data_IF_884878558133
#
_entry.id   IF_884878558133
#
_cell.length_a   1.000
_cell.length_b   1.000
_cell.length_c   1.000
_cell.angle_alpha   90.00
_cell.angle_beta   90.00
_cell.angle_gamma   90.00
#
_symmetry.space_group_name_H-M   'P 1'
#
loop_
_entity.id
_entity.type
_entity.pdbx_description
1 polymer ?
#
# COMPACT_ATOMS: atom_id res chain seq x y z
N UNK A 1 -31.31 -14.29 4.60
CA UNK A 1 -29.92 -15.26 4.22
C UNK A 1 -28.71 -14.99 3.40
N UNK A 2 -29.42 -14.47 2.03
CA UNK A 2 -28.34 -13.83 1.54
C UNK A 2 -27.18 -13.06 2.30
N UNK A 3 -27.52 -11.86 3.09
CA UNK A 3 -26.73 -11.01 3.52
C UNK A 3 -25.72 -11.54 4.35
N UNK A 4 -25.84 -13.36 5.30
CA UNK A 4 -24.80 -13.58 5.31
C UNK A 4 -24.15 -14.37 4.87
N UNK A 5 -24.30 -14.95 3.41
CA UNK A 5 -23.10 -15.02 2.49
C UNK A 5 -22.68 -14.26 1.88
N UNK A 6 -23.51 -12.99 0.82
CA UNK A 6 -22.68 -11.88 0.71
C UNK A 6 -21.28 -10.97 1.90
N UNK A 7 -22.05 -10.97 2.97
CA UNK A 7 -20.53 -10.89 4.04
C UNK A 7 -19.36 -11.39 3.86
N UNK A 8 -20.08 -12.93 4.07
CA UNK A 8 -18.78 -14.01 3.89
C UNK A 8 -17.84 -14.16 2.59
N UNK A 9 -18.19 -14.02 1.55
CA UNK A 9 -18.06 -13.66 0.25
C UNK A 9 -17.17 -12.26 0.15
N UNK A 10 -17.24 -11.18 0.86
CA UNK A 10 -17.03 -10.07 0.66
C UNK A 10 -15.48 -10.35 1.25
N UNK A 11 -15.46 -10.83 3.05
CA UNK A 11 -14.33 -11.27 3.66
C UNK A 11 -13.38 -12.13 3.20
N UNK A 12 -13.99 -13.33 2.82
CA UNK A 12 -12.47 -14.17 1.91
C UNK A 12 -12.32 -13.91 0.85
N UNK A 13 -12.85 -12.94 -0.34
CA UNK A 13 -12.62 -12.37 -1.02
C UNK A 13 -11.14 -11.10 -0.82
N UNK A 14 -11.65 -10.46 0.22
CA UNK A 14 -10.27 -9.49 0.71
C UNK A 14 -9.44 -10.25 1.49
N UNK A 15 -9.58 -10.91 2.47
CA UNK A 15 -8.47 -12.35 2.66
C UNK A 15 -7.66 -12.43 1.95
N UNK A 16 -8.52 -13.03 0.48
CA UNK A 16 -7.22 -14.10 -0.43
C UNK A 16 -6.44 -12.69 -0.88
N UNK A 17 -7.19 -11.33 -1.30
CA UNK A 17 -6.25 -10.40 -2.03
C UNK A 17 -4.96 -10.03 -1.04
N UNK A 18 -5.27 -9.88 0.67
CA UNK A 18 -4.50 -9.63 1.42
C UNK A 18 -3.33 -10.54 1.38
N UNK A 19 -3.57 -11.64 1.10
CA UNK A 19 -2.82 -13.07 1.73
C UNK A 19 -2.15 -13.29 0.23
N UNK A 20 -2.23 -13.15 -1.08
CA UNK A 20 -1.99 -12.89 -2.17
C UNK A 20 -0.78 -11.91 -2.16
N UNK A 21 -0.92 -10.82 -1.83
CA UNK A 21 -0.47 -9.44 -2.05
C UNK A 21 1.17 -9.46 -1.02
N UNK A 22 0.74 -10.14 0.14
CA UNK A 22 1.90 -10.26 1.66
C UNK A 22 2.52 -11.75 0.83
N UNK A 23 2.40 -12.75 0.15
CA UNK A 23 3.12 -13.77 -0.08
C UNK A 23 3.63 -13.02 -1.78
N UNK A 24 3.59 -11.90 -2.19
CA UNK A 24 4.07 -11.80 -3.77
C UNK A 24 5.33 -10.80 -2.71
N UNK A 25 4.81 -9.61 -1.54
CA UNK A 25 6.19 -9.13 -1.35
C UNK A 25 7.00 -9.90 -0.76
N UNK A 26 6.89 -10.79 -0.19
CA UNK A 26 7.75 -12.09 0.36
C UNK A 26 8.89 -12.76 -0.59
N UNK A 27 8.35 -13.22 -1.60
CA UNK A 27 8.76 -13.81 -2.86
C UNK A 27 9.61 -12.90 -3.46
N UNK A 28 9.34 -11.06 -3.28
CA UNK A 28 9.70 -9.87 -3.79
C UNK A 28 11.30 -10.14 -3.11
N UNK A 29 11.49 -10.18 -1.72
CA UNK A 29 12.92 -10.41 -0.87
C UNK A 29 13.48 -11.41 -0.82
N UNK A 30 12.62 -12.51 -1.47
CA UNK A 30 13.33 -14.09 -1.47
C UNK A 30 13.92 -13.44 -3.01
N UNK A 31 13.94 -12.46 -3.96
CA UNK A 31 14.15 -12.81 -4.86
C UNK A 31 13.81 -13.83 -6.19
N UNK A 32 12.94 -14.14 -5.86
CA UNK A 32 12.17 -15.38 -6.58
C UNK A 32 10.97 -14.64 -7.42
N UNK A 33 10.83 -13.31 -7.23
CA UNK A 33 10.05 -12.32 -8.13
C UNK A 33 10.63 -11.47 -8.44
N UNK A 34 11.23 -11.03 -9.43
CA UNK A 34 11.22 -9.29 -9.93
C UNK A 34 10.31 -8.28 -9.83
N UNK A 35 10.86 -6.92 -8.99
CA UNK A 35 10.34 -6.10 -8.86
C UNK A 35 9.71 -5.31 -10.16
N UNK A 36 8.19 -4.55 -9.92
CA UNK A 36 7.77 -3.81 -11.29
C UNK A 36 9.03 -2.77 -11.83
N UNK A 37 9.53 -2.92 -13.11
CA UNK A 37 9.97 -1.91 -13.48
C UNK A 37 9.73 -0.86 -13.76
N UNK A 38 9.65 0.30 -13.20
CA UNK A 38 8.57 1.45 -13.63
C UNK A 38 9.99 2.39 -14.03
N UNK A 39 10.65 2.34 -13.51
CA UNK A 39 12.05 3.53 -13.56
C UNK A 39 13.05 2.70 -14.10
N UNK A 40 13.86 3.07 -15.06
CA UNK A 40 15.41 3.15 -15.96
C UNK A 40 16.17 4.07 -15.82
N UNK A 41 16.77 4.44 -14.69
CA UNK A 41 17.61 5.63 -14.48
C UNK A 41 19.05 5.18 -15.35
N UNK A 42 18.69 6.34 -16.56
CA UNK A 42 20.27 6.37 -17.10
C UNK A 42 21.23 6.60 -16.36
N UNK A 43 21.93 5.86 -15.86
CA UNK A 43 23.31 6.46 -14.36
C UNK A 43 23.82 8.00 -15.01
N UNK A 44 23.48 8.44 -13.61
CA UNK A 44 24.22 9.58 -12.89
C UNK A 44 25.49 9.37 -13.69
N UNK A 45 26.39 10.08 -15.03
CA UNK A 45 27.54 10.32 -14.63
C UNK A 45 28.16 11.41 -15.18
N UNK A 46 28.63 11.68 -13.75
CA UNK A 46 29.45 13.33 -13.35
C UNK A 46 30.73 13.06 -14.51
N UNK A 47 31.03 13.60 -15.47
CA UNK A 47 32.44 13.78 -16.29
C UNK A 47 33.11 15.29 -15.01
N UNK A 48 33.84 14.47 -14.58
CA UNK A 48 35.02 14.91 -13.66
C UNK A 48 35.55 15.46 -14.86
N UNK A 49 36.08 16.43 -14.97
CA UNK A 49 36.85 17.31 -16.11
C UNK A 49 38.35 17.19 -14.57
N UNK A 50 39.28 16.39 -15.00
CA UNK A 50 40.79 16.65 -14.40
C UNK A 50 40.96 17.73 -14.64
N UNK A 51 42.78 18.34 -13.90
CA UNK A 51 43.30 19.54 -14.05
C UNK A 51 44.12 19.05 -15.47
N UNK A 52 44.08 20.12 -16.27
CA UNK A 52 44.20 19.90 -17.81
C UNK A 52 46.33 20.35 -17.92
N UNK A 53 46.72 18.80 -17.70
CA UNK A 53 48.12 19.05 -18.29
C UNK A 53 48.27 19.32 -19.31
N UNK A 54 49.30 20.22 -20.49
CA UNK A 54 49.15 20.23 -21.49
C UNK A 54 50.45 19.34 -22.31
N UNK A 55 49.47 18.17 -22.56
CA UNK A 55 49.63 17.22 -23.92
C UNK A 55 48.40 16.22 -24.03
N UNK A 56 47.57 16.88 -24.66
CA UNK A 56 46.59 15.70 -25.23
C UNK A 56 46.69 13.96 -24.94
N UNK A 57 45.89 13.62 -23.81
CA UNK A 57 45.12 12.95 -23.34
C UNK A 57 43.95 12.52 -22.66
N UNK A 58 42.74 13.35 -23.12
CA UNK A 58 41.53 13.07 -22.46
C UNK A 58 40.97 11.81 -21.63
N UNK A 59 41.77 11.57 -20.61
CA UNK A 59 41.25 10.16 -20.15
C UNK A 59 39.81 10.91 -19.40
N UNK A 60 38.70 10.14 -20.12
CA UNK A 60 37.20 10.34 -19.30
C UNK A 60 36.81 9.31 -18.52
N UNK A 61 37.62 9.91 -17.05
CA UNK A 61 37.41 9.19 -15.69
C UNK A 61 35.83 9.15 -15.30
N UNK A 62 34.86 8.59 -16.06
CA UNK A 62 33.34 8.45 -15.80
C UNK A 62 33.40 7.51 -14.87
N UNK A 63 33.52 7.65 -13.82
CA UNK A 63 33.48 7.72 -12.50
C UNK A 63 31.95 7.33 -11.75
N UNK A 64 31.33 6.46 -12.16
CA UNK A 64 30.03 6.66 -11.59
C UNK A 64 30.15 6.09 -10.05
N UNK A 65 29.81 7.66 -9.66
CA UNK A 65 29.87 7.45 -8.09
C UNK A 65 28.69 6.80 -7.46
N UNK A 66 27.39 6.18 -7.92
CA UNK A 66 26.21 5.43 -7.60
C UNK A 66 25.84 4.23 -9.03
N UNK A 67 26.53 3.37 -9.10
CA UNK A 67 26.32 2.37 -9.92
C UNK A 67 24.14 2.67 -10.21
N UNK A 68 23.93 2.90 -11.47
CA UNK A 68 22.71 3.42 -11.60
C UNK A 68 21.58 2.27 -11.64
N UNK A 69 22.12 1.02 -11.81
CA UNK A 69 20.93 -0.23 -11.44
C UNK A 69 20.68 -0.85 -9.70
N UNK A 70 22.27 -0.53 -8.71
CA UNK A 70 21.63 -0.21 -7.28
C UNK A 70 20.29 0.83 -7.24
N UNK A 71 20.18 1.94 -7.63
CA UNK A 71 19.15 2.74 -7.52
C UNK A 71 17.95 2.49 -8.14
N UNK A 72 18.00 2.04 -9.37
CA UNK A 72 16.90 1.08 -10.44
C UNK A 72 16.06 0.41 -9.56
N UNK A 73 17.11 -0.63 -8.81
CA UNK A 73 16.77 -1.71 -8.20
C UNK A 73 15.44 -1.44 -6.67
N UNK A 74 16.36 -0.02 -6.00
CA UNK A 74 15.87 0.38 -4.90
C UNK A 74 14.65 1.26 -4.81
N UNK A 75 14.92 1.90 -5.97
CA UNK A 75 13.09 2.66 -6.25
C UNK A 75 12.21 1.62 -6.81
N UNK A 76 12.54 0.49 -8.41
CA UNK A 76 11.65 -0.34 -8.60
C UNK A 76 11.21 -1.15 -7.44
N UNK A 77 11.52 -1.64 -6.08
CA UNK A 77 11.61 -2.32 -5.13
C UNK A 77 10.34 -1.31 -4.17
N UNK A 78 10.78 0.13 -3.70
CA UNK A 78 9.96 1.01 -2.81
C UNK A 78 8.31 1.07 -4.03
N UNK A 79 8.42 1.37 -4.83
CA UNK A 79 7.44 1.55 -5.96
C UNK A 79 6.47 0.34 -5.89
N UNK A 80 7.01 -1.00 -5.64
CA UNK A 80 6.81 -1.98 -5.97
C UNK A 80 6.24 -2.31 -4.77
N UNK A 81 6.21 -2.11 -3.61
CA UNK A 81 6.27 -2.37 -1.96
C UNK A 81 5.00 -1.45 -1.72
N UNK A 82 4.85 -0.42 -2.46
CA UNK A 82 3.72 0.85 -2.07
C UNK A 82 2.67 0.40 -2.75
N UNK A 83 2.81 -0.34 -3.74
CA UNK A 83 1.79 -0.96 -5.03
C UNK A 83 1.50 -1.94 -4.17
N UNK A 84 1.68 -2.79 -4.05
CA UNK A 84 1.39 -3.88 -3.09
C UNK A 84 0.65 -3.69 -1.51
N UNK A 85 1.03 -2.98 -0.76
CA UNK A 85 0.41 -2.02 0.27
C UNK A 85 -0.61 -1.31 0.07
N UNK A 86 -0.93 -0.85 -1.19
CA UNK A 86 -2.10 -0.14 -1.86
C UNK A 86 -2.75 -1.81 -1.95
N UNK A 87 -3.05 -2.31 -2.77
CA UNK A 87 -3.34 -3.58 -2.79
C UNK A 87 -4.15 -4.30 -1.34
N UNK A 88 -3.07 -4.12 -0.51
CA UNK A 88 -3.43 -4.71 1.22
C UNK A 88 -4.00 -4.29 1.93
N UNK A 89 -4.53 -2.87 1.43
CA UNK A 89 -5.03 -1.31 1.75
C UNK A 89 -6.70 -1.55 1.22
N UNK A 90 -6.75 -2.36 -0.25
CA UNK A 90 -8.00 -2.28 -0.92
C UNK A 90 -8.68 -3.81 -0.46
N UNK A 91 -7.68 -5.00 -0.05
CA UNK A 91 -8.55 -5.68 0.39
C UNK A 91 -8.74 -5.82 1.60
N UNK A 92 -8.05 -5.24 2.66
CA UNK A 92 -8.35 -4.83 4.16
C UNK A 92 -10.12 -4.23 4.23
N UNK A 93 -10.31 -2.90 3.11
CA UNK A 93 -11.46 -2.19 2.96
C UNK A 93 -12.30 -3.33 2.12
N UNK A 94 -12.13 -4.20 1.53
CA UNK A 94 -12.92 -4.93 1.36
C UNK A 94 -13.73 -6.01 2.39
N UNK A 95 -12.42 -6.53 2.79
CA UNK A 95 -12.86 -7.48 4.21
C UNK A 95 -13.43 -6.92 5.07
N UNK A 96 -13.44 -5.43 5.51
CA UNK A 96 -14.53 -4.84 6.75
C UNK A 96 -15.51 -4.29 6.28
N UNK A 97 -15.99 -4.18 5.20
CA UNK A 97 -17.30 -4.21 4.76
C UNK A 97 -18.01 -5.83 4.43
N UNK A 98 -17.32 -6.39 4.58
CA UNK A 98 -17.94 -7.81 5.02
C UNK A 98 -17.69 -8.33 6.36
N UNK A 99 -17.37 -8.06 6.89
CA UNK A 99 -17.39 -8.15 8.60
C UNK A 99 -18.99 -7.06 9.04
N UNK A 100 -18.51 -5.55 8.33
CA UNK A 100 -19.95 -5.22 8.88
C UNK A 100 -21.08 -5.77 8.67
N UNK A 101 -21.22 -6.41 7.62
CA UNK A 101 -22.42 -7.13 6.85
C UNK A 101 -22.57 -8.22 7.74
N UNK A 102 -21.93 -8.85 8.54
CA UNK A 102 -21.91 -9.92 9.40
C UNK A 102 -21.95 -9.71 10.62
N UNK A 103 -22.46 -8.47 11.12
CA UNK A 103 -22.68 -7.74 12.49
C UNK A 103 -23.77 -7.10 12.68
N UNK A 104 -24.97 -8.12 13.67
CA UNK A 104 -25.98 -7.49 13.42
C UNK A 104 -26.12 -6.16 14.16
N UNK A 105 -26.88 -5.14 13.32
CA UNK A 105 -27.51 -4.03 13.95
C UNK A 105 -28.19 -3.96 14.97
N UNK A 106 -27.68 -3.77 16.54
CA UNK A 106 -28.73 -3.72 17.39
C UNK A 106 -28.91 -1.96 17.61
N UNK A 107 -30.25 -2.26 17.30
CA UNK A 107 -30.76 -0.48 17.33
C UNK A 107 -31.58 -0.29 18.85
N UNK A 108 -30.82 0.33 20.27
CA UNK A 108 -31.60 0.65 21.18
C UNK A 108 -32.48 2.18 20.92
N UNK A 109 -33.94 1.72 20.66
CA UNK A 109 -35.03 2.57 20.44
C UNK A 109 -35.38 3.02 22.34
N UNK A 110 -34.94 4.23 22.31
CA UNK A 110 -35.40 5.23 23.26
C UNK A 110 -37.10 5.38 22.84
N UNK A 111 -38.00 4.67 23.54
CA UNK A 111 -39.32 4.85 23.63
C UNK A 111 -39.80 5.88 23.98
N UNK A 112 -40.68 6.09 23.48
CA UNK A 112 -41.44 7.63 24.02
C UNK A 112 -42.04 8.01 25.44
N UNK A 113 -41.00 6.59 26.75
CA UNK A 113 -41.94 6.85 27.70
C UNK A 113 -40.67 8.13 28.38
N UNK A 114 -39.46 7.97 27.83
CA UNK A 114 -38.09 8.54 28.32
C UNK A 114 -38.47 9.87 28.05
N UNK A 115 -39.28 10.31 27.06
CA UNK A 115 -39.61 11.71 26.90
C UNK A 115 -41.04 12.82 27.49
N UNK A 116 -41.82 11.83 27.97
CA UNK A 116 -42.98 12.02 29.10
C UNK A 116 -42.52 12.22 30.08
N UNK A 117 -41.34 11.58 30.66
CA UNK A 117 -40.73 12.07 32.18
C UNK A 117 -40.61 13.13 32.04
N UNK A 118 -39.80 13.70 31.03
CA UNK A 118 -39.39 15.23 31.32
C UNK A 118 -39.99 16.62 31.36
N UNK A 119 -41.35 16.13 30.50
CA UNK A 119 -42.14 17.29 30.52
C UNK A 119 -42.98 17.00 31.74
N UNK A 120 -42.88 16.33 32.90
CA UNK A 120 -43.96 16.41 33.80
C UNK A 120 -43.16 16.71 34.97
N UNK A 121 -41.93 17.20 34.42
CA UNK A 121 -41.03 18.48 35.65
C UNK A 121 -40.67 19.63 35.44
N UNK A 122 -41.92 20.28 34.22
CA UNK A 122 -41.27 21.81 33.65
C UNK A 122 -42.41 22.23 33.63
N UNK A 123 -43.94 21.31 34.33
CA UNK A 123 -45.09 22.22 34.50
C UNK A 123 -45.29 22.85 35.66
N UNK A 124 -45.94 23.88 35.96
CA UNK A 124 -45.13 24.76 37.59
C UNK A 124 -45.94 23.95 39.00
#
# INVERSE_FOLDING_TARGET
>A
MGEKITGILLLVLGLLVIAMASLNIYFLFSGKVAPFSLIRTKGISLDIKGPTLPDSTEIPFKTEILEADVLDRLVNISFHFIFMGFLVNVGYKVASLGVQFLRPVKVNLRGPEAASKDKSILSP
#
